data_IF_994215375320
#
_entry.id   IF_994215375320
#
_cell.length_a   1.000
_cell.length_b   1.000
_cell.length_c   1.000
_cell.angle_alpha   90.00
_cell.angle_beta   90.00
_cell.angle_gamma   90.00
#
_symmetry.space_group_name_H-M   'P 1'
#
loop_
_entity.id
_entity.type
_entity.pdbx_description
1 polymer ?
#
# COMPACT_ATOMS: atom_id res chain seq x y z
N UNK A 1 21.34 -1.71 5.99
CA UNK A 1 20.52 -1.20 4.94
C UNK A 1 21.64 -1.96 3.39
N UNK A 2 20.82 -2.56 2.94
CA UNK A 2 20.92 -2.62 1.60
C UNK A 2 20.82 -1.83 0.47
N UNK A 3 22.01 -0.97 -0.28
CA UNK A 3 21.76 -0.52 -1.32
C UNK A 3 20.84 -0.96 -2.40
N UNK A 4 20.06 -0.21 -2.77
CA UNK A 4 19.25 -0.67 -3.98
C UNK A 4 20.45 -0.39 -5.07
N UNK A 5 20.91 -1.26 -5.93
CA UNK A 5 21.91 -1.30 -6.81
C UNK A 5 20.90 -1.02 -8.13
N UNK A 6 20.52 0.04 -8.67
CA UNK A 6 19.36 0.53 -9.53
C UNK A 6 20.79 0.32 -11.16
N UNK A 7 20.55 -0.51 -11.48
CA UNK A 7 21.34 -1.28 -13.01
C UNK A 7 20.30 -0.12 -13.94
N UNK A 8 21.37 0.62 -14.68
CA UNK A 8 21.37 1.67 -15.49
C UNK A 8 20.90 1.11 -16.82
N UNK A 9 20.63 0.03 -17.13
CA UNK A 9 20.03 -0.19 -18.28
C UNK A 9 18.64 -0.66 -18.88
N UNK A 10 17.83 -0.19 -17.69
CA UNK A 10 16.74 -0.16 -18.30
C UNK A 10 15.74 1.48 -18.08
N UNK A 11 16.80 2.68 -18.41
CA UNK A 11 16.73 3.83 -18.72
C UNK A 11 15.79 4.10 -19.56
N UNK A 12 14.74 3.74 -20.49
CA UNK A 12 14.13 4.24 -21.20
C UNK A 12 13.23 4.99 -21.06
N UNK A 13 13.86 6.54 -21.31
CA UNK A 13 13.50 7.82 -20.49
C UNK A 13 11.93 8.34 -20.86
N UNK A 14 11.28 7.42 -21.13
CA UNK A 14 9.89 7.42 -20.86
C UNK A 14 9.14 6.19 -20.15
N UNK A 15 9.96 5.56 -19.84
CA UNK A 15 9.17 4.40 -18.84
C UNK A 15 7.97 5.51 -17.54
N UNK A 16 7.31 5.49 -17.19
CA UNK A 16 6.30 5.68 -16.74
C UNK A 16 5.69 4.85 -15.05
N UNK A 17 5.93 3.78 -15.93
CA UNK A 17 5.75 2.78 -14.51
C UNK A 17 7.41 1.76 -14.68
N UNK A 18 7.41 1.26 -13.24
CA UNK A 18 8.83 0.37 -13.17
C UNK A 18 7.81 -0.90 -12.08
N UNK A 19 8.38 -1.64 -12.67
CA UNK A 19 8.16 -2.95 -12.11
C UNK A 19 9.66 -3.58 -11.48
N UNK A 20 10.05 -4.18 -10.10
CA UNK A 20 11.08 -4.74 -9.22
C UNK A 20 10.68 -6.74 -9.58
N UNK A 21 11.86 -7.29 -9.88
CA UNK A 21 11.93 -8.39 -9.65
C UNK A 21 12.68 -9.15 -8.68
N UNK A 22 12.35 -9.81 -7.21
CA UNK A 22 13.44 -10.57 -6.61
C UNK A 22 14.24 -11.52 -7.40
N UNK A 23 15.39 -11.39 -7.83
CA UNK A 23 15.96 -12.57 -8.17
C UNK A 23 17.19 -13.20 -7.67
N UNK A 24 17.73 -12.63 -6.00
CA UNK A 24 18.21 -13.14 -4.85
C UNK A 24 17.32 -13.66 -3.76
N UNK A 25 18.18 -14.36 -3.04
CA UNK A 25 17.35 -14.51 -1.46
C UNK A 25 18.04 -13.07 -0.73
N UNK A 26 19.08 -12.43 -1.04
CA UNK A 26 19.89 -11.78 -0.65
C UNK A 26 19.15 -10.01 -0.98
N UNK A 27 17.81 -9.66 -1.55
CA UNK A 27 17.48 -8.87 -1.87
C UNK A 27 17.88 -7.86 -3.25
N UNK A 28 19.05 -8.52 -3.68
CA UNK A 28 18.70 -8.20 -5.48
C UNK A 28 17.80 -8.51 -6.23
N UNK A 29 17.44 -6.85 -6.92
CA UNK A 29 16.18 -7.01 -7.64
C UNK A 29 17.14 -6.60 -9.37
N UNK A 30 15.52 -7.22 -9.91
CA UNK A 30 15.92 -6.68 -11.68
C UNK A 30 14.71 -5.55 -11.89
N UNK A 31 15.09 -4.42 -12.83
CA UNK A 31 13.94 -3.33 -12.73
C UNK A 31 13.33 -3.43 -14.09
N UNK A 32 12.17 -3.34 -14.28
CA UNK A 32 11.45 -3.69 -15.76
C UNK A 32 10.69 -2.19 -15.65
N UNK A 33 10.69 -1.66 -16.55
CA UNK A 33 10.55 -0.33 -17.23
C UNK A 33 8.84 -0.51 -18.22
N UNK A 34 8.36 0.19 -18.36
CA UNK A 34 7.15 0.51 -19.43
C UNK A 34 6.61 1.93 -19.07
N UNK A 35 6.64 2.58 -20.79
CA UNK A 35 5.12 3.33 -20.84
C UNK A 35 3.63 2.92 -19.72
N UNK A 36 3.85 1.71 -20.28
CA UNK A 36 2.16 0.85 -20.15
C UNK A 36 2.15 0.08 -19.19
N UNK A 37 1.28 0.11 -18.15
CA UNK A 37 1.02 -0.51 -17.09
C UNK A 37 0.30 -2.04 -17.01
N UNK A 38 -0.05 -1.98 -18.07
CA UNK A 38 -0.67 -3.50 -18.86
C UNK A 38 0.40 -4.45 -19.73
N UNK A 39 1.44 -4.08 -20.43
CA UNK A 39 2.59 -4.11 -20.78
C UNK A 39 3.48 -4.81 -19.05
N UNK A 40 3.51 -4.37 -18.47
CA UNK A 40 3.63 -4.42 -17.17
C UNK A 40 3.45 -5.68 -16.97
N UNK A 41 1.88 -5.45 -16.29
CA UNK A 41 1.27 -6.92 -16.07
C UNK A 41 1.21 -8.32 -16.77
N UNK A 42 1.16 -8.03 -18.26
CA UNK A 42 1.42 -8.76 -19.23
C UNK A 42 2.74 -9.23 -19.03
N UNK A 43 3.67 -8.63 -18.58
CA UNK A 43 5.37 -9.51 -18.59
C UNK A 43 5.26 -10.12 -17.22
N UNK A 44 4.33 -9.79 -16.07
CA UNK A 44 3.97 -10.37 -14.84
C UNK A 44 3.31 -11.92 -15.16
N UNK A 45 2.62 -11.50 -16.08
CA UNK A 45 1.56 -12.58 -16.02
C UNK A 45 2.02 -13.90 -17.03
N UNK A 46 2.87 -13.64 -17.51
CA UNK A 46 3.87 -14.19 -18.79
C UNK A 46 5.06 -15.08 -18.15
N UNK A 47 5.18 -14.42 -17.02
CA UNK A 47 6.85 -14.99 -15.83
C UNK A 47 6.79 -15.99 -15.34
N UNK A 48 7.73 -17.12 -15.71
CA UNK A 48 7.51 -18.01 -15.07
C UNK A 48 7.65 -18.12 -13.13
N UNK A 49 7.97 -17.00 -12.67
CA UNK A 49 8.44 -16.65 -11.45
C UNK A 49 7.28 -15.42 -11.03
N UNK A 50 7.40 -15.54 -9.99
CA UNK A 50 5.84 -14.49 -9.53
C UNK A 50 6.61 -13.76 -8.08
N UNK A 51 7.68 -12.85 -7.90
CA UNK A 51 8.71 -12.25 -7.26
C UNK A 51 8.51 -11.29 -7.68
N UNK A 52 7.37 -10.22 -7.77
CA UNK A 52 7.14 -9.19 -8.55
C UNK A 52 6.70 -7.72 -7.45
N UNK A 53 7.02 -6.67 -7.78
CA UNK A 53 6.94 -5.48 -6.88
C UNK A 53 6.37 -4.41 -7.64
N UNK A 54 5.49 -3.26 -7.67
CA UNK A 54 5.63 -2.49 -8.33
C UNK A 54 6.12 -0.93 -7.50
N UNK A 55 7.19 -0.42 -8.31
CA UNK A 55 8.14 0.59 -7.61
C UNK A 55 7.35 1.67 -7.61
N UNK A 56 7.34 2.65 -6.62
CA UNK A 56 6.49 4.10 -6.63
C UNK A 56 8.01 4.42 -6.89
N UNK A 57 7.74 5.76 -7.42
CA UNK A 57 8.62 6.44 -7.55
C UNK A 57 9.06 8.07 -7.14
N UNK A 58 9.49 8.61 -6.29
CA UNK A 58 9.81 9.76 -6.10
C UNK A 58 8.99 10.26 -4.60
N UNK A 59 8.38 11.46 -5.11
CA UNK A 59 7.06 11.91 -4.30
C UNK A 59 5.83 12.26 -4.68
N UNK A 60 5.84 11.00 -6.18
CA UNK A 60 4.67 11.57 -6.90
C UNK A 60 3.42 11.17 -5.93
N UNK A 61 2.44 11.92 -6.30
CA UNK A 61 0.72 11.43 -6.10
C UNK A 61 0.72 9.63 -6.04
N UNK A 62 -0.16 9.41 -5.30
CA UNK A 62 0.16 7.94 -4.75
C UNK A 62 -1.90 7.52 -5.00
N UNK A 63 -2.11 6.36 -5.02
CA UNK A 63 -3.22 5.90 -4.30
C UNK A 63 -2.84 5.86 -2.86
N UNK A 64 -3.62 5.87 -2.09
CA UNK A 64 -3.59 5.97 -0.61
C UNK A 64 -3.27 4.67 -0.19
N UNK A 65 -2.80 4.19 0.88
CA UNK A 65 -2.39 3.02 1.03
C UNK A 65 -1.58 2.62 2.42
N UNK A 66 -1.26 1.33 2.81
CA UNK A 66 -1.05 1.07 4.10
C UNK A 66 -0.36 -0.46 4.27
N UNK A 67 0.91 -0.33 4.86
CA UNK A 67 1.54 -1.44 5.11
C UNK A 67 0.81 -1.84 6.69
N UNK A 68 1.02 -3.30 6.60
CA UNK A 68 0.18 -3.95 8.35
C UNK A 68 1.38 -5.09 8.36
N UNK A 69 2.00 -5.44 9.12
CA UNK A 69 2.57 -6.01 9.77
C UNK A 69 3.00 -6.33 11.24
N UNK A 70 2.25 -7.74 11.48
CA UNK A 70 1.68 -8.39 12.91
C UNK A 70 2.70 -9.42 13.65
N UNK A 71 3.52 -9.77 13.99
CA UNK A 71 3.61 -10.89 14.56
C UNK A 71 2.96 -11.65 15.84
N UNK A 72 2.33 -12.55 15.44
CA UNK A 72 1.86 -13.54 16.67
C UNK A 72 1.44 -14.53 16.82
N UNK A 73 1.03 -15.22 17.90
CA UNK A 73 1.51 -16.20 18.02
C UNK A 73 0.28 -17.05 18.50
N UNK A 74 -1.01 -16.77 18.02
CA UNK A 74 -2.16 -17.51 18.36
C UNK A 74 -2.67 -17.27 16.90
N UNK A 75 -4.06 -17.40 16.91
CA UNK A 75 -5.18 -17.91 15.60
C UNK A 75 -4.95 -16.28 15.22
N UNK A 76 -5.36 -15.89 13.57
CA UNK A 76 -5.38 -15.07 12.94
C UNK A 76 -7.09 -14.56 12.66
N UNK A 77 -7.50 -13.68 12.91
CA UNK A 77 -8.35 -12.84 13.00
C UNK A 77 -8.62 -12.26 12.17
N UNK A 78 -8.90 -12.03 10.70
CA UNK A 78 -8.37 -11.53 9.35
C UNK A 78 -9.62 -11.03 9.27
N UNK A 79 -11.39 -11.44 10.17
CA UNK A 79 -12.44 -10.53 10.08
C UNK A 79 -11.99 -9.35 10.71
N UNK A 80 -12.08 -9.96 11.79
CA UNK A 80 -11.60 -8.52 12.60
C UNK A 80 -11.03 -6.93 12.44
N UNK A 81 -10.00 -7.38 11.42
CA UNK A 81 -8.81 -6.47 10.76
C UNK A 81 -9.84 -5.62 9.81
N UNK A 82 -10.21 -6.59 8.69
CA UNK A 82 -11.16 -5.84 7.65
C UNK A 82 -12.10 -5.11 8.47
N UNK A 83 -12.93 -5.50 9.20
CA UNK A 83 -14.19 -4.81 9.59
C UNK A 83 -13.20 -3.20 10.38
N UNK A 84 -12.32 -3.46 11.30
CA UNK A 84 -11.46 -2.53 11.88
C UNK A 84 -11.16 -1.42 10.37
N UNK A 85 -10.60 -1.43 9.38
CA UNK A 85 -9.91 -0.95 8.65
C UNK A 85 -11.39 -0.23 7.52
N UNK A 86 -12.24 -0.73 7.54
CA UNK A 86 -13.61 -0.38 6.84
C UNK A 86 -14.41 0.60 7.77
N UNK A 87 -14.53 0.33 9.03
CA UNK A 87 -14.91 1.53 9.90
C UNK A 87 -14.01 2.63 9.85
N UNK A 88 -12.52 2.48 10.43
CA UNK A 88 -11.85 3.63 10.36
C UNK A 88 -11.23 4.59 9.25
N UNK A 89 -10.97 4.18 8.19
CA UNK A 89 -11.02 4.64 7.03
C UNK A 89 -11.69 6.19 6.53
N UNK A 90 -12.96 5.39 6.38
CA UNK A 90 -14.02 6.34 6.01
C UNK A 90 -14.13 7.74 6.73
N UNK A 91 -14.25 7.75 8.23
CA UNK A 91 -14.99 8.60 8.89
C UNK A 91 -13.17 9.40 8.46
N UNK A 92 -11.95 8.92 8.79
CA UNK A 92 -10.43 9.58 8.59
C UNK A 92 -10.53 10.76 7.08
N UNK A 93 -10.69 9.60 6.49
CA UNK A 93 -10.31 10.69 4.78
C UNK A 93 -12.08 11.77 4.99
N UNK A 94 -12.57 11.44 5.34
CA UNK A 94 -14.17 12.67 5.40
C UNK A 94 -13.45 13.66 6.07
N UNK A 95 -12.99 13.59 7.59
CA UNK A 95 -12.42 14.76 8.09
C UNK A 95 -11.08 15.31 7.94
N UNK A 96 -9.91 14.21 7.51
CA UNK A 96 -8.75 14.93 6.79
C UNK A 96 -8.27 15.45 5.45
N UNK A 97 -9.31 14.81 4.61
CA UNK A 97 -9.71 15.02 3.15
C UNK A 97 -10.68 15.81 2.57
N UNK A 98 -11.95 15.69 3.50
CA UNK A 98 -13.45 16.38 3.00
C UNK A 98 -14.26 15.26 2.06
N UNK A 99 -13.54 14.18 2.13
CA UNK A 99 -13.80 13.13 0.96
C UNK A 99 -14.78 11.67 1.70
N UNK A 100 -15.70 11.56 1.17
CA UNK A 100 -16.58 10.49 1.71
C UNK A 100 -15.93 8.92 0.61
N UNK A 101 -15.31 7.99 1.51
CA UNK A 101 -14.33 6.81 0.48
C UNK A 101 -15.65 5.72 0.95
N UNK A 102 -16.31 4.85 0.28
CA UNK A 102 -16.75 3.70 0.43
C UNK A 102 -16.17 2.61 0.96
N UNK A 103 -16.81 1.51 1.84
CA UNK A 103 -16.21 0.15 2.11
C UNK A 103 -15.63 -0.24 0.91
N UNK A 104 -16.56 -0.69 -0.75
CA UNK A 104 -15.92 -0.98 -1.68
C UNK A 104 -14.64 -0.57 -2.09
N UNK A 105 -14.41 0.68 -1.95
CA UNK A 105 -13.01 1.63 -2.37
C UNK A 105 -11.78 0.61 -1.76
N UNK A 106 -11.74 0.62 -0.44
CA UNK A 106 -11.34 -0.12 0.75
C UNK A 106 -10.59 -1.81 -0.17
N UNK A 107 -9.75 -1.76 -0.60
CA UNK A 107 -8.84 -2.94 -0.94
C UNK A 107 -7.89 -3.75 -0.37
N UNK A 108 -8.24 -4.87 0.99
CA UNK A 108 -7.29 -5.59 1.34
C UNK A 108 -6.86 -6.56 1.11
N UNK A 109 -5.85 -6.95 0.65
CA UNK A 109 -4.85 -8.35 0.18
C UNK A 109 -3.91 -8.76 1.45
N UNK A 110 -3.67 -9.80 1.49
CA UNK A 110 -3.32 -11.05 2.29
C UNK A 110 -1.89 -11.69 1.94
N UNK A 111 -0.49 -11.65 2.71
CA UNK A 111 0.29 -12.58 2.17
C UNK A 111 0.93 -13.15 3.37
N UNK A 112 0.03 -13.75 4.26
CA UNK A 112 0.12 -14.47 5.63
C UNK A 112 1.15 -15.40 5.61
N UNK A 113 1.98 -15.83 6.59
CA UNK A 113 2.37 -17.29 7.07
C UNK A 113 2.45 -17.38 8.48
N UNK A 114 2.81 -18.67 8.85
CA UNK A 114 3.09 -19.05 10.45
C UNK A 114 3.78 -17.93 11.13
N UNK A 115 3.09 -17.03 12.15
CA UNK A 115 3.24 -16.40 13.23
C UNK A 115 3.67 -15.13 12.58
N UNK A 116 3.23 -14.64 11.50
CA UNK A 116 2.80 -13.12 11.27
C UNK A 116 1.51 -13.16 10.25
N UNK A 117 0.97 -11.66 10.46
CA UNK A 117 0.14 -11.01 9.93
C UNK A 117 0.16 -10.15 8.75
N UNK A 118 0.11 -10.76 7.68
CA UNK A 118 0.93 -9.17 6.67
C UNK A 118 -0.32 -8.91 5.79
N UNK A 119 -0.49 -7.53 5.64
CA UNK A 119 -1.61 -6.96 5.07
C UNK A 119 -1.39 -5.99 4.37
N UNK A 120 -1.77 -5.61 3.08
CA UNK A 120 -1.98 -4.20 2.72
C UNK A 120 -3.21 -4.10 2.22
N UNK A 121 -3.63 -2.19 2.00
CA UNK A 121 -4.56 -1.97 2.62
C UNK A 121 -4.17 -0.89 1.17
N UNK A 122 -4.93 -0.81 0.05
CA UNK A 122 -4.90 0.38 -0.76
C UNK A 122 -6.68 1.16 -1.07
N UNK A 123 -6.71 2.50 -1.20
CA UNK A 123 -7.77 2.93 -1.37
C UNK A 123 -7.88 3.11 -2.88
N UNK A 124 -8.42 2.36 -3.74
CA UNK A 124 -8.70 2.74 -4.99
C UNK A 124 -9.49 3.93 -5.27
N UNK A 125 -8.84 4.28 -6.95
CA UNK A 125 -9.55 5.55 -7.72
C UNK A 125 -9.14 7.19 -6.87
N UNK A 126 -8.31 7.01 -5.72
CA UNK A 126 -8.09 8.37 -5.31
C UNK A 126 -6.68 8.43 -5.60
N UNK A 127 -5.93 9.61 -5.56
CA UNK A 127 -4.67 10.05 -5.64
C UNK A 127 -4.43 11.09 -4.24
N UNK A 128 -3.77 11.02 -3.75
CA UNK A 128 -2.88 11.66 -2.35
C UNK A 128 -1.30 11.84 -2.45
N UNK A 129 -0.78 12.79 -2.26
CA UNK A 129 0.41 13.93 -1.72
C UNK A 129 0.96 12.58 -0.26
N UNK A 130 2.74 12.33 -0.32
CA UNK A 130 2.96 11.30 0.65
C UNK A 130 3.10 12.32 2.19
N UNK A 131 2.88 13.76 1.83
CA UNK A 131 2.91 14.62 3.15
C UNK A 131 1.46 14.15 3.52
N UNK A 132 0.48 14.23 2.73
CA UNK A 132 -1.27 14.29 3.13
C UNK A 132 -1.28 12.67 3.87
N UNK A 133 -0.69 11.46 3.03
CA UNK A 133 -0.59 10.15 2.95
C UNK A 133 0.19 10.00 4.92
N UNK A 134 0.87 10.88 5.20
CA UNK A 134 2.10 10.45 6.46
C UNK A 134 0.58 11.07 7.71
N UNK A 135 0.15 12.04 7.20
CA UNK A 135 -0.75 13.01 8.41
C UNK A 135 -1.90 11.51 8.27
N UNK A 136 -2.56 11.41 7.58
CA UNK A 136 -3.64 9.68 7.56
C UNK A 136 -3.38 8.60 8.15
N UNK A 137 -2.08 8.43 7.87
CA UNK A 137 -1.58 7.20 8.34
C UNK A 137 -1.51 7.39 9.75
N UNK A 138 -0.71 8.21 10.69
CA UNK A 138 -0.80 8.84 12.09
C UNK A 138 -2.34 8.44 12.77
N UNK A 139 -3.19 8.98 12.11
CA UNK A 139 -4.46 9.41 12.37
C UNK A 139 -5.18 7.95 12.08
N UNK A 140 -4.96 7.09 11.32
CA UNK A 140 -5.19 5.78 11.16
C UNK A 140 -4.54 5.05 12.10
N UNK A 141 -3.71 4.86 12.47
CA UNK A 141 -2.71 3.88 13.63
C UNK A 141 -3.18 4.12 14.80
N UNK A 142 -3.28 5.37 15.30
CA UNK A 142 -3.72 5.99 16.56
C UNK A 142 -4.71 5.31 16.74
N UNK A 143 -5.62 5.37 16.08
CA UNK A 143 -7.89 5.09 15.96
C UNK A 143 -7.64 3.27 15.90
N UNK A 144 -6.73 3.02 14.79
CA UNK A 144 -6.44 1.38 15.34
C UNK A 144 -5.87 0.44 16.16
N UNK A 145 -4.73 1.68 17.23
CA UNK A 145 -4.44 1.08 18.44
C UNK A 145 -5.33 1.52 19.73
N UNK A 146 -6.19 2.45 19.50
CA UNK A 146 -7.17 2.81 20.37
C UNK A 146 -8.63 1.40 20.38
N UNK A 147 -8.27 0.99 19.07
CA UNK A 147 -9.97 0.52 18.55
C UNK A 147 -9.59 -1.07 19.00
N UNK A 148 -8.37 -1.49 18.52
CA UNK A 148 -7.79 -2.95 18.44
C UNK A 148 -6.82 -2.76 19.29
N UNK A 149 -6.07 -2.35 20.84
CA UNK A 149 -4.95 -1.98 21.30
C UNK A 149 -3.45 -3.34 21.06
N UNK A 150 -4.06 -4.55 20.28
CA UNK A 150 -3.38 -5.65 19.90
C UNK A 150 -2.81 -4.86 18.11
N UNK A 151 -2.83 -4.32 17.58
CA UNK A 151 -2.77 -3.99 16.52
C UNK A 151 -1.95 -2.34 16.44
N UNK A 152 -1.85 -1.82 17.50
CA UNK A 152 -1.09 -0.44 18.31
C UNK A 152 0.44 -0.55 17.35
N UNK A 153 1.07 0.02 16.54
CA UNK A 153 1.81 0.22 16.09
C UNK A 153 2.56 -0.94 14.90
N UNK A 154 1.05 -1.47 14.27
CA UNK A 154 1.44 -2.49 13.36
C UNK A 154 1.51 -1.54 11.79
N UNK A 155 1.04 -0.26 11.89
CA UNK A 155 1.15 -0.10 10.63
C UNK A 155 2.28 0.13 9.89
N UNK A 156 3.28 0.47 9.06
CA UNK A 156 4.61 0.35 9.12
C UNK A 156 4.75 2.05 8.10
N UNK A 157 5.22 3.04 8.95
CA UNK A 157 5.27 4.11 8.57
C UNK A 157 6.54 4.39 7.54
N UNK A 158 7.32 3.25 7.50
CA UNK A 158 8.20 3.19 6.30
C UNK A 158 8.50 3.40 4.70
N UNK A 159 7.02 2.94 4.36
CA UNK A 159 6.84 2.98 2.86
C UNK A 159 6.24 4.06 2.16
N UNK A 160 6.15 5.06 3.16
CA UNK A 160 6.09 6.69 2.85
C UNK A 160 7.58 7.39 1.99
N UNK A 161 8.62 6.38 2.09
CA UNK A 161 9.66 6.89 1.61
C UNK A 161 9.78 7.29 0.03
N UNK A 162 10.94 7.98 -0.65
CA UNK A 162 10.97 7.88 -1.94
C UNK A 162 10.84 6.95 -3.18
N UNK A 163 10.97 6.08 -2.88
CA UNK A 163 11.37 4.65 -3.66
C UNK A 163 11.16 3.54 -3.16
N UNK A 164 9.22 3.36 -3.24
CA UNK A 164 9.39 2.31 -2.42
C UNK A 164 8.93 1.08 -3.32
N UNK A 165 9.19 -0.36 -3.00
CA UNK A 165 8.54 -1.47 -3.49
C UNK A 165 7.59 -2.27 -2.73
N UNK A 166 6.38 -2.37 -3.72
CA UNK A 166 5.21 -2.76 -2.84
C UNK A 166 4.95 -4.14 -3.93
N UNK A 167 4.67 -5.18 -2.93
CA UNK A 167 4.60 -6.23 -3.57
C UNK A 167 3.56 -6.68 -4.11
N UNK A 168 2.98 -6.90 -5.68
CA UNK A 168 1.92 -7.52 -6.74
C UNK A 168 1.34 -8.75 -5.93
N UNK A 169 -0.31 -8.25 -6.35
CA UNK A 169 -1.13 -9.33 -6.72
C UNK A 169 -0.25 -11.05 -6.99
N UNK A 170 -0.32 -11.65 -6.49
CA UNK A 170 0.15 -13.22 -6.99
C UNK A 170 0.80 -13.42 -6.59
N UNK A 171 1.96 -12.41 -6.15
CA UNK A 171 3.62 -12.73 -5.84
C UNK A 171 3.95 -13.03 -4.80
N UNK A 172 5.34 -13.74 -4.19
CA UNK A 172 5.82 -14.39 -3.46
C UNK A 172 6.91 -13.27 -2.94
N UNK A 173 7.53 -13.13 -2.15
CA UNK A 173 9.24 -13.29 -1.81
C UNK A 173 10.11 -14.30 -2.25
N UNK A 174 10.97 -14.01 -3.13
CA UNK A 174 12.29 -14.93 -3.51
C UNK A 174 12.11 -15.89 -2.72
N UNK A 175 11.82 -17.28 -3.33
CA UNK A 175 12.42 -18.68 -2.39
C UNK A 175 11.20 -18.43 -0.82
N UNK A 176 10.38 -17.85 -0.78
CA UNK A 176 9.20 -18.52 0.28
C UNK A 176 7.63 -18.42 -0.19
N UNK A 177 6.86 -18.87 0.22
CA UNK A 177 5.45 -19.62 0.13
C UNK A 177 4.61 -18.20 1.12
N UNK A 178 4.83 -17.35 0.49
CA UNK A 178 4.05 -16.12 1.14
C UNK A 178 2.89 -15.41 -0.01
N UNK A 179 2.73 -16.04 -1.12
CA UNK A 179 1.88 -15.36 -2.19
C UNK A 179 0.90 -13.99 -1.87
N UNK A 180 1.23 -12.76 -2.07
CA UNK A 180 0.24 -11.97 -2.17
C UNK A 180 -0.87 -11.80 -2.79
N UNK A 181 -2.24 -12.80 -1.96
CA UNK A 181 -3.95 -12.64 -2.21
C UNK A 181 -4.40 -11.74 -1.96
N UNK A 182 -5.54 -11.46 -2.65
CA UNK A 182 -6.78 -11.26 -2.17
C UNK A 182 -8.03 -11.47 -1.36
N UNK A 183 -8.39 -11.03 0.17
CA UNK A 183 -9.12 -11.60 0.92
C UNK A 183 -9.90 -11.90 0.08
N UNK A 184 -10.74 -13.21 0.80
CA UNK A 184 -11.74 -13.58 0.14
C UNK A 184 -13.25 -12.97 0.05
N UNK A 185 -13.47 -12.61 -0.93
CA UNK A 185 -14.64 -12.15 -1.48
C UNK A 185 -14.69 -10.35 -1.76
N UNK A 186 -12.99 -10.54 -1.98
CA UNK A 186 -12.67 -9.07 -2.73
C UNK A 186 -12.88 -9.01 -3.75
N UNK A 187 -13.72 -8.39 -5.00
CA UNK A 187 -13.48 -8.31 -6.32
C UNK A 187 -12.95 -7.12 -7.09
N UNK A 188 -11.70 -6.90 -6.35
CA UNK A 188 -10.68 -5.66 -6.97
C UNK A 188 -9.96 -6.51 -8.27
N UNK A 189 -10.05 -5.50 -8.93
CA UNK A 189 -8.88 -5.69 -10.35
C UNK A 189 -7.40 -5.50 -9.97
N UNK A 190 -6.24 -6.06 -10.08
CA UNK A 190 -4.81 -6.17 -10.37
C UNK A 190 -4.29 -4.73 -10.44
N UNK A 191 -5.06 -3.84 -11.26
CA UNK A 191 -4.68 -2.47 -11.70
C UNK A 191 -5.01 -1.73 -10.26
N UNK A 192 -6.50 -1.79 -9.51
CA UNK A 192 -6.59 -1.58 -8.64
C UNK A 192 -6.32 -1.60 -7.07
N UNK A 193 -4.86 -2.06 -7.65
CA UNK A 193 -3.93 -3.00 -5.68
C UNK A 193 -3.26 -1.60 -6.50
N UNK A 194 -2.48 -1.45 -7.66
CA UNK A 194 -1.61 -0.67 -7.94
C UNK A 194 -1.45 0.70 -7.49
N UNK A 195 -0.38 1.27 -6.44
CA UNK A 195 -0.04 2.69 -5.95
C UNK A 195 0.11 3.64 -6.76
N UNK A 196 0.91 3.24 -7.69
CA UNK A 196 1.93 4.56 -8.63
C UNK A 196 0.53 4.12 -9.72
N UNK A 197 -0.54 3.67 -9.88
CA UNK A 197 -1.11 3.33 -11.44
C UNK A 197 -2.11 4.58 -11.20
N UNK A 198 -1.77 5.48 -12.04
CA UNK A 198 -2.75 6.94 -11.69
C UNK A 198 -3.95 7.20 -12.95
N UNK A 199 -4.27 5.85 -13.34
CA UNK A 199 -5.70 5.75 -14.46
C UNK A 199 -6.54 7.26 -14.47
N UNK A 200 -7.68 7.04 -14.35
CA UNK A 200 -8.71 8.56 -13.94
C UNK A 200 -9.22 8.39 -12.42
N UNK A 201 -8.15 8.63 -11.61
CA UNK A 201 -8.06 8.52 -10.35
C UNK A 201 -8.66 10.07 -9.97
N UNK A 202 -9.36 10.21 -8.60
CA UNK A 202 -9.38 11.58 -8.07
C UNK A 202 -8.43 12.00 -7.04
N UNK A 203 -8.60 12.85 -7.74
CA UNK A 203 -6.67 14.07 -6.42
C UNK A 203 -7.54 13.74 -5.27
N UNK A 204 -7.22 13.60 -4.11
CA UNK A 204 -7.46 14.25 -2.87
C UNK A 204 -6.69 15.17 -2.63
N UNK A 205 -7.18 16.57 -2.33
CA UNK A 205 -6.68 17.90 -2.00
C UNK A 205 -7.10 18.00 0.20
N UNK A 206 -5.90 17.77 0.47
CA UNK A 206 -5.89 18.21 1.49
C UNK A 206 -6.96 19.71 2.11
N UNK A 207 -8.13 18.92 2.85
CA UNK A 207 -9.05 20.89 3.05
C UNK A 207 -9.16 20.93 4.38
N UNK A 208 -7.33 21.05 4.28
CA UNK A 208 -7.53 21.79 6.09
C UNK A 208 -8.26 23.35 5.98
N UNK A 209 -9.38 23.57 5.48
CA UNK A 209 -9.63 25.38 5.98
C UNK A 209 -10.55 25.07 7.06
N UNK A 210 -10.95 24.10 7.65
CA UNK A 210 -11.64 24.25 9.01
C UNK A 210 -10.23 24.15 10.48
N UNK A 211 -10.40 25.40 10.87
CA UNK A 211 -9.07 25.57 12.28
C UNK A 211 -9.41 24.06 13.27
N UNK A 212 -11.13 24.13 13.50
CA UNK A 212 -11.04 23.04 14.25
C UNK A 212 -11.08 21.90 14.26
N UNK A 213 -10.76 21.14 13.27
CA UNK A 213 -10.39 19.88 12.79
C UNK A 213 -9.26 19.74 13.07
N UNK A 214 -8.30 20.95 12.34
CA UNK A 214 -6.39 20.60 12.67
C UNK A 214 -6.51 21.04 14.25
N UNK A 215 -7.36 21.59 14.74
CA UNK A 215 -7.21 21.40 16.74
C UNK A 215 -7.24 19.98 17.33
N UNK A 216 -8.39 19.59 16.15
CA UNK A 216 -8.71 18.29 17.32
C UNK A 216 -7.47 17.46 16.76
N UNK A 217 -7.52 17.16 15.01
CA UNK A 217 -6.19 16.39 15.35
C UNK A 217 -4.82 16.54 16.11
N UNK A 218 -4.22 17.61 16.13
CA UNK A 218 -3.49 18.15 17.12
C UNK A 218 -3.40 17.81 18.63
N UNK A 219 -4.77 17.52 19.52
CA UNK A 219 -4.80 17.16 19.89
C UNK A 219 -5.10 15.29 20.11
N UNK A 220 -5.09 14.91 19.15
CA UNK A 220 -5.52 13.28 18.91
C UNK A 220 -4.07 12.99 18.62
N UNK A 221 -2.66 13.63 18.99
CA UNK A 221 -1.52 13.45 18.29
C UNK A 221 -0.48 13.95 19.12
N UNK A 222 -1.26 14.18 20.12
CA UNK A 222 -0.18 14.88 21.75
C UNK A 222 -0.99 13.43 22.83
#
# INVERSE_FOLDING_TARGET
MSKVKITKKLNDQNSRYIFAEDVATNGCKRYIGSSSIFHLLDFVDASPTKNFYEVAQGLEDRSPYFDFDKKHSGEKDIQKFVKAMKYILPPTFEIICGVEISAADIIITESNTMGKESYHIVVSDYLISIEDMKIIHKSVNSTLGAYLPEYKDCLDPAVYGSNQCFRLIGSSKFNKDNEKKFINGCRATIPATLISYVGEKIELKQQYKNTRARVEMERLNK
#
